data_IF_194766498193
#
_entry.id   IF_194766498193
#
_cell.length_a   1.000
_cell.length_b   1.000
_cell.length_c   1.000
_cell.angle_alpha   90.00
_cell.angle_beta   90.00
_cell.angle_gamma   90.00
#
_symmetry.space_group_name_H-M   'P 1'
#
loop_
_entity.id
_entity.type
_entity.pdbx_description
1 polymer ?
#
# COMPACT_ATOMS: atom_id res chain seq x y z
N UNK A 1 -12.39 9.14 18.67
CA UNK A 1 -11.58 8.09 19.81
C UNK A 1 -11.08 7.49 19.10
N UNK A 2 -11.19 6.70 18.21
CA UNK A 2 -10.20 5.59 17.25
C UNK A 2 -9.45 6.25 16.76
N UNK A 3 -9.34 7.26 15.53
CA UNK A 3 -8.50 8.27 15.41
C UNK A 3 -7.54 8.70 16.52
N UNK A 4 -8.20 8.91 17.59
CA UNK A 4 -6.87 10.08 18.80
C UNK A 4 -5.96 9.04 19.30
N UNK A 5 -6.67 7.58 19.74
CA UNK A 5 -5.65 6.76 19.74
C UNK A 5 -4.77 6.47 19.09
N UNK A 6 -5.31 6.09 17.59
CA UNK A 6 -4.14 6.29 16.64
C UNK A 6 -2.58 7.46 16.64
N UNK A 7 -3.46 8.56 16.76
CA UNK A 7 -2.10 9.11 16.58
C UNK A 7 -1.74 9.67 17.97
N UNK A 8 -2.01 9.20 18.80
CA UNK A 8 -0.73 8.88 20.34
C UNK A 8 0.28 7.98 20.21
N UNK A 9 -0.66 7.01 19.40
CA UNK A 9 0.34 5.93 19.14
C UNK A 9 2.20 6.40 18.50
N UNK A 10 1.16 7.56 17.32
CA UNK A 10 2.19 7.52 16.08
C UNK A 10 3.00 8.32 16.81
N UNK A 11 2.58 9.27 17.34
CA UNK A 11 3.32 10.08 17.91
C UNK A 11 4.45 10.03 18.65
N UNK A 12 4.21 8.59 19.36
CA UNK A 12 5.28 7.70 20.28
C UNK A 12 5.93 7.21 18.53
N UNK A 13 6.18 6.86 18.21
CA UNK A 13 6.60 6.22 16.65
C UNK A 13 7.38 6.98 16.37
N UNK A 14 6.70 8.26 15.92
CA UNK A 14 7.57 9.60 15.43
C UNK A 14 8.39 9.96 16.43
N UNK A 15 8.65 10.18 17.66
CA UNK A 15 9.27 10.54 18.91
C UNK A 15 10.05 9.12 18.36
N UNK A 16 10.58 7.96 18.01
CA UNK A 16 11.25 6.89 17.63
C UNK A 16 11.94 7.24 16.58
N UNK A 17 11.91 8.00 15.74
CA UNK A 17 12.55 8.12 14.56
C UNK A 17 11.29 7.78 13.46
N UNK A 18 10.87 6.69 13.93
CA UNK A 18 9.71 6.08 12.74
C UNK A 18 8.98 7.32 11.39
N UNK A 19 9.23 7.22 10.69
CA UNK A 19 8.17 8.83 10.00
C UNK A 19 7.44 7.96 8.98
N UNK A 20 7.14 6.70 8.26
CA UNK A 20 6.43 6.50 7.89
C UNK A 20 5.60 5.20 7.81
N UNK A 21 4.66 4.75 7.41
CA UNK A 21 3.94 3.25 7.40
C UNK A 21 3.60 2.65 6.23
N UNK A 22 3.44 1.15 6.29
CA UNK A 22 2.62 0.48 5.01
C UNK A 22 1.35 0.00 5.56
N UNK A 23 0.57 0.65 6.43
CA UNK A 23 -0.89 1.29 6.77
C UNK A 23 -2.12 2.20 5.72
N UNK A 24 -2.91 2.05 5.85
CA UNK A 24 -3.84 0.66 5.81
C UNK A 24 -4.01 -0.72 4.88
N UNK A 25 -4.24 -1.67 5.69
CA UNK A 25 -4.69 -3.06 4.66
C UNK A 25 -6.11 -2.06 3.80
N UNK A 26 -6.21 -1.82 2.84
CA UNK A 26 -7.72 -1.74 2.22
C UNK A 26 -8.11 -2.87 1.11
N UNK A 27 -8.04 -4.19 1.22
CA UNK A 27 -8.45 -5.56 1.21
C UNK A 27 -9.40 -5.39 2.00
N UNK A 28 -10.64 -6.13 1.33
CA UNK A 28 -11.88 -6.34 1.37
C UNK A 28 -11.63 -8.07 2.19
N UNK A 29 -12.30 -8.32 3.31
CA UNK A 29 -12.56 -9.56 3.83
C UNK A 29 -13.59 -10.27 3.22
N UNK A 30 -12.97 -11.27 2.19
CA UNK A 30 -14.44 -12.13 1.84
C UNK A 30 -14.01 -13.57 2.74
N UNK A 31 -13.37 -13.51 3.82
CA UNK A 31 -13.26 -14.78 4.50
C UNK A 31 -12.57 -15.88 3.90
N UNK A 32 -11.84 -15.43 2.79
CA UNK A 32 -11.09 -16.84 1.71
C UNK A 32 -9.41 -16.37 1.52
N UNK A 33 -9.12 -15.37 1.76
CA UNK A 33 -7.27 -14.99 2.30
C UNK A 33 -7.03 -15.41 3.30
N UNK A 34 -6.05 -16.50 3.65
CA UNK A 34 -5.40 -16.23 4.97
C UNK A 34 -4.26 -15.08 5.57
N UNK A 35 -4.04 -14.82 4.04
CA UNK A 35 -2.94 -13.64 4.81
C UNK A 35 -3.45 -12.40 5.13
N UNK A 36 -5.01 -11.81 4.50
CA UNK A 36 -5.76 -10.92 5.05
C UNK A 36 -5.75 -11.28 5.72
N UNK A 37 -7.33 -11.75 5.98
CA UNK A 37 -8.10 -12.20 7.27
C UNK A 37 -8.42 -11.01 8.27
N UNK A 38 -8.03 -11.25 9.58
CA UNK A 38 -8.32 -9.93 10.69
C UNK A 38 -7.61 -8.64 10.31
N UNK A 39 -6.30 -8.79 9.43
CA UNK A 39 -5.99 -7.64 8.76
C UNK A 39 -7.06 -6.65 8.50
N UNK A 40 -8.09 -6.96 7.47
CA UNK A 40 -8.97 -6.33 6.63
C UNK A 40 -9.74 -5.61 7.51
N UNK A 41 -9.75 -3.78 7.06
CA UNK A 41 -10.62 -3.25 7.91
C UNK A 41 -12.31 -3.45 7.87
N UNK A 42 -12.58 -4.50 7.09
CA UNK A 42 -14.28 -4.59 6.94
C UNK A 42 -13.97 -5.71 5.97
N UNK A 43 -15.74 -6.15 5.62
CA UNK A 43 -16.20 -7.03 4.99
C UNK A 43 -16.80 -6.57 3.53
N UNK A 44 -17.05 -5.28 3.42
CA UNK A 44 -17.21 -4.64 2.25
C UNK A 44 -16.12 -3.24 2.05
N UNK A 45 -16.08 -2.74 0.73
CA UNK A 45 -15.34 -1.85 0.10
C UNK A 45 -16.01 -0.57 0.70
N UNK A 46 -16.89 -0.14 1.07
CA UNK A 46 -17.46 0.76 2.13
C UNK A 46 -17.06 0.97 3.55
N UNK A 47 -17.57 0.04 4.41
CA UNK A 47 -16.52 -0.45 5.53
C UNK A 47 -14.98 -0.40 5.27
N UNK A 48 -14.36 -1.05 4.52
CA UNK A 48 -13.00 -1.05 4.44
C UNK A 48 -12.67 1.03 4.19
N UNK A 49 -13.28 1.77 3.62
CA UNK A 49 -13.15 3.01 3.52
C UNK A 49 -13.64 3.93 4.20
N UNK A 50 -14.56 3.84 5.56
CA UNK A 50 -14.84 4.33 6.57
C UNK A 50 -13.73 4.32 7.43
N UNK A 51 -13.72 2.95 7.39
CA UNK A 51 -12.33 2.58 8.79
C UNK A 51 -11.09 3.23 8.37
N UNK A 52 -10.62 2.81 7.22
CA UNK A 52 -9.18 3.68 6.65
C UNK A 52 -9.63 5.17 6.98
N UNK A 53 -10.54 5.68 6.32
CA UNK A 53 -10.58 7.42 6.29
C UNK A 53 -10.29 7.66 8.09
N UNK A 54 -10.68 6.74 8.80
CA UNK A 54 -10.46 7.36 10.13
C UNK A 54 -8.88 7.00 10.56
N UNK A 55 -7.95 5.74 10.34
CA UNK A 55 -7.02 5.58 10.22
C UNK A 55 -5.77 6.22 9.90
N UNK A 56 -6.23 6.60 8.63
CA UNK A 56 -5.45 7.89 7.72
C UNK A 56 -5.32 9.41 8.46
N UNK A 57 -6.49 9.66 8.73
CA UNK A 57 -6.87 10.63 9.66
C UNK A 57 -5.84 11.29 11.45
N UNK A 58 -5.71 9.77 11.65
CA UNK A 58 -5.18 9.13 12.86
C UNK A 58 -3.55 9.56 12.73
N UNK A 59 -3.32 8.76 11.33
CA UNK A 59 -1.92 8.65 10.96
C UNK A 59 -1.14 9.84 10.74
N UNK A 60 -2.25 11.16 9.78
CA UNK A 60 -1.52 12.44 9.75
C UNK A 60 -1.45 13.25 10.93
N UNK A 61 -2.10 13.15 11.86
CA UNK A 61 -2.29 13.92 13.22
C UNK A 61 -1.44 13.39 13.95
N UNK A 62 -0.63 12.50 14.03
CA UNK A 62 0.81 12.25 14.78
C UNK A 62 1.48 12.28 13.82
N UNK A 63 1.35 12.67 12.75
CA UNK A 63 2.73 13.49 11.19
C UNK A 63 3.27 12.50 10.76
N UNK A 64 2.33 11.62 10.81
CA UNK A 64 2.77 10.22 9.17
C UNK A 64 1.86 10.08 8.11
N UNK A 65 2.85 9.72 7.30
CA UNK A 65 2.45 9.22 6.01
C UNK A 65 1.44 7.90 6.22
N UNK A 66 0.44 7.44 5.48
CA UNK A 66 0.21 6.39 5.08
C UNK A 66 0.30 5.61 4.01
N UNK A 67 0.10 3.94 3.57
CA UNK A 67 0.13 3.89 2.46
C UNK A 67 -0.88 2.26 2.43
N UNK A 68 -2.08 2.81 1.64
CA UNK A 68 -2.88 1.78 1.44
C UNK A 68 -2.36 0.18 0.67
N UNK A 69 -2.99 -0.66 1.05
CA UNK A 69 -1.95 -1.93 0.32
C UNK A 69 -3.65 -3.20 0.57
N UNK A 70 -3.16 -3.88 -0.19
CA UNK A 70 -2.53 -4.28 -1.93
C UNK A 70 -3.49 -3.83 -3.37
N UNK A 71 -3.14 -2.82 -3.76
CA UNK A 71 -3.81 -2.43 -4.45
C UNK A 71 -3.46 -3.67 -5.91
N UNK A 72 -4.71 -3.57 -6.77
CA UNK A 72 -5.68 -3.48 -6.37
C UNK A 72 -6.93 -4.44 -5.85
N UNK A 73 -6.67 -5.07 -4.93
CA UNK A 73 -7.47 -5.84 -3.98
C UNK A 73 -6.89 -7.57 -3.37
N UNK A 74 -6.61 -7.57 -2.86
CA UNK A 74 -5.85 -9.02 -2.37
C UNK A 74 -6.58 -9.68 -1.44
N UNK A 75 -7.75 -9.10 -1.19
CA UNK A 75 -8.87 -10.33 -0.29
C UNK A 75 -9.43 -11.59 -0.58
N UNK A 76 -9.35 -11.68 -1.83
CA UNK A 76 -10.36 -12.95 -3.03
C UNK A 76 -9.24 -14.04 -2.99
N UNK A 77 -7.94 -13.97 -3.14
CA UNK A 77 -6.95 -14.57 -3.62
C UNK A 77 -6.90 -15.30 -1.83
N UNK A 78 -6.91 -16.67 -2.53
CA UNK A 78 -6.71 -17.67 -1.12
C UNK A 78 -5.35 -17.94 -0.98
N UNK A 79 -4.31 -18.06 -1.98
CA UNK A 79 -2.97 -18.08 -2.49
C UNK A 79 -2.24 -17.39 -1.35
N UNK A 80 -0.93 -17.86 -0.85
CA UNK A 80 -0.19 -17.21 0.04
C UNK A 80 0.93 -16.40 -1.09
N UNK A 81 1.22 -15.40 -1.13
CA UNK A 81 1.90 -14.56 -2.19
C UNK A 81 3.45 -14.82 -1.74
N UNK A 82 3.85 -15.36 -0.75
CA UNK A 82 5.24 -15.52 -0.27
C UNK A 82 5.48 -17.00 -0.73
N UNK A 83 4.17 -17.84 -1.03
CA UNK A 83 4.42 -19.05 -1.13
C UNK A 83 4.13 -19.64 -2.88
N UNK A 84 3.68 -18.66 -3.41
CA UNK A 84 2.87 -19.19 -4.64
C UNK A 84 2.42 -18.04 -4.98
N UNK A 85 1.96 -17.67 -6.43
CA UNK A 85 1.53 -16.87 -7.25
C UNK A 85 -0.01 -16.68 -6.71
N UNK A 86 -0.78 -15.81 -6.26
CA UNK A 86 -2.02 -15.82 -6.11
C UNK A 86 -2.72 -15.31 -7.47
N UNK A 87 -4.26 -15.84 -7.59
CA UNK A 87 -4.98 -15.36 -8.59
C UNK A 87 -6.08 -15.34 -8.30
N UNK A 88 -6.89 -13.81 -8.77
CA UNK A 88 -8.06 -13.45 -8.43
C UNK A 88 -8.67 -13.71 -9.98
N UNK A 89 -9.84 -14.87 -10.33
CA UNK A 89 -10.93 -15.09 -11.38
C UNK A 89 -11.47 -14.38 -11.58
N UNK A 90 -12.07 -13.35 -10.51
CA UNK A 90 -13.59 -12.86 -10.42
C UNK A 90 -13.28 -11.71 -11.75
N UNK A 91 -14.79 -11.19 -12.31
CA UNK A 91 -14.69 -10.27 -13.34
C UNK A 91 -14.24 -8.72 -12.88
N UNK A 92 -14.25 -7.82 -13.68
CA UNK A 92 -13.78 -6.54 -13.65
C UNK A 92 -14.46 -5.61 -12.67
N UNK A 93 -15.59 -6.08 -12.74
CA UNK A 93 -16.48 -5.13 -11.79
C UNK A 93 -16.41 -5.30 -10.55
N UNK A 94 -16.51 -6.52 -10.40
CA UNK A 94 -16.01 -6.95 -8.44
C UNK A 94 -15.07 -6.66 -8.19
N UNK A 95 -13.83 -6.40 -8.84
CA UNK A 95 -12.75 -6.04 -8.95
C UNK A 95 -12.28 -4.58 -9.08
N UNK A 96 -13.20 -3.69 -9.34
CA UNK A 96 -14.04 -2.34 -9.36
C UNK A 96 -13.94 -1.92 -8.33
N UNK A 97 -15.24 -2.49 -7.54
CA UNK A 97 -15.76 -2.39 -6.06
C UNK A 97 -14.66 -2.57 -5.34
N UNK A 98 -13.50 -3.60 -5.15
CA UNK A 98 -12.38 -3.56 -4.50
C UNK A 98 -11.34 -2.64 -4.47
N UNK A 99 -11.61 -1.96 -5.41
CA UNK A 99 -10.60 -0.64 -5.82
C UNK A 99 -11.02 0.69 -5.10
N UNK A 100 -12.56 0.41 -4.93
CA UNK A 100 -13.22 1.33 -4.39
C UNK A 100 -12.78 2.56 -3.14
N UNK A 101 -11.86 2.33 -2.26
CA UNK A 101 -10.73 3.03 -0.97
C UNK A 101 -9.99 3.85 -1.81
N UNK A 102 -9.44 3.03 -2.62
CA UNK A 102 -8.34 3.94 -3.56
C UNK A 102 -8.67 5.06 -3.97
N UNK A 103 -10.14 5.49 -4.50
CA UNK A 103 -10.56 6.69 -5.36
C UNK A 103 -11.41 7.29 -4.11
N UNK A 104 -11.78 6.55 -2.90
CA UNK A 104 -12.39 7.67 -1.99
C UNK A 104 -11.71 8.07 -1.08
N UNK A 105 -10.38 8.12 -0.63
CA UNK A 105 -9.09 8.49 0.26
C UNK A 105 -8.62 9.63 0.03
N UNK A 106 -8.71 10.61 -0.67
CA UNK A 106 -8.00 11.70 -0.88
C UNK A 106 -6.83 12.10 -0.35
N UNK A 107 -6.81 11.59 1.31
CA UNK A 107 -5.54 11.93 2.31
C UNK A 107 -4.49 10.66 1.90
N UNK A 108 -4.63 9.81 1.30
CA UNK A 108 -3.54 8.65 1.22
C UNK A 108 -2.28 9.06 0.40
N UNK A 109 -1.48 8.68 0.95
CA UNK A 109 -0.01 9.51 0.79
C UNK A 109 0.33 8.58 -0.32
N UNK A 110 0.16 7.27 -0.15
CA UNK A 110 0.79 6.33 -1.07
C UNK A 110 0.16 5.09 -1.12
N UNK A 111 0.65 3.89 -1.96
CA UNK A 111 -0.45 3.03 -2.56
C UNK A 111 0.74 1.45 -2.77
N UNK A 112 0.81 0.59 -1.79
CA UNK A 112 1.67 -0.89 -2.48
C UNK A 112 0.49 -1.76 -3.50
N UNK A 113 1.61 -2.35 -3.89
CA UNK A 113 0.67 -2.77 -5.15
C UNK A 113 0.49 -4.32 -4.53
N UNK A 114 -0.48 -5.22 -5.16
CA UNK A 114 -0.57 -7.17 -4.97
C UNK A 114 0.51 -7.35 -5.89
N UNK A 115 1.19 -8.52 -5.12
CA UNK A 115 1.66 -9.84 -6.08
C UNK A 115 0.81 -10.79 -6.51
N UNK A 116 -0.69 -10.49 -7.07
CA UNK A 116 -1.82 -11.42 -7.49
C UNK A 116 -1.91 -11.02 -9.24
N UNK A 117 -2.22 -11.96 -9.79
CA UNK A 117 -3.03 -12.13 -10.85
C UNK A 117 -4.04 -11.81 -11.74
N UNK A 118 -4.34 -11.07 -12.08
CA UNK A 118 -5.69 -10.39 -12.09
C UNK A 118 -6.22 -10.90 -13.38
N UNK A 119 -7.29 -12.01 -13.72
CA UNK A 119 -7.42 -12.30 -14.80
C UNK A 119 -8.85 -11.27 -15.56
N UNK A 120 -9.19 -10.17 -14.93
CA UNK A 120 -9.68 -9.54 -15.31
C UNK A 120 -8.70 -8.31 -16.28
N UNK A 121 -7.70 -8.81 -15.89
CA UNK A 121 -6.72 -7.62 -16.83
C UNK A 121 -5.56 -8.52 -17.11
N UNK A 122 -6.33 -9.55 -18.37
CA UNK A 122 -5.09 -10.06 -18.91
C UNK A 122 -4.17 -11.18 -17.83
N UNK A 123 -4.58 -11.34 -17.14
CA UNK A 123 -4.06 -12.35 -15.87
C UNK A 123 -2.65 -12.29 -15.73
N UNK A 124 -2.61 -10.78 -15.98
CA UNK A 124 -0.77 -9.66 -15.42
C UNK A 124 -1.13 -9.44 -13.81
N UNK A 125 0.28 -10.06 -12.98
CA UNK A 125 0.65 -9.30 -11.49
C UNK A 125 0.41 -7.90 -11.83
N UNK A 126 -0.52 -7.38 -10.69
CA UNK A 126 -0.66 -5.98 -10.51
C UNK A 126 0.33 -5.14 -10.42
N UNK A 127 1.22 -5.55 -9.87
CA UNK A 127 2.84 -4.58 -9.24
C UNK A 127 3.52 -4.50 -11.22
N UNK A 128 3.40 -5.27 -12.09
CA UNK A 128 3.61 -4.93 -13.30
C UNK A 128 2.73 -5.08 -14.57
N UNK A 129 1.40 -4.80 -14.22
CA UNK A 129 0.33 -4.12 -14.70
C UNK A 129 0.50 -2.79 -15.32
N UNK A 130 0.69 -2.13 -16.70
CA UNK A 130 0.54 -0.57 -16.60
C UNK A 130 -0.90 -0.84 -16.57
N UNK A 131 -1.91 -1.35 -17.42
CA UNK A 131 -3.19 -1.34 -17.17
C UNK A 131 -3.54 -1.25 -16.10
N UNK A 132 -3.46 -1.81 -14.94
CA UNK A 132 -3.99 -1.67 -13.50
C UNK A 132 -3.35 0.10 -12.91
N UNK A 133 -1.82 0.30 -13.32
CA UNK A 133 -1.21 0.91 -12.26
C UNK A 133 -1.51 2.59 -13.05
N UNK A 134 -1.97 2.37 -14.09
CA UNK A 134 -1.53 3.88 -15.04
C UNK A 134 -3.38 4.06 -15.64
N UNK A 135 -4.14 3.06 -16.36
CA UNK A 135 -5.30 3.57 -16.35
C UNK A 135 -6.38 3.65 -15.23
N UNK A 136 -6.06 2.30 -14.42
CA UNK A 136 -7.37 2.02 -13.36
C UNK A 136 -6.57 3.29 -12.29
N UNK A 137 -5.58 2.74 -11.87
CA UNK A 137 -5.16 3.47 -10.30
C UNK A 137 -5.05 5.12 -10.48
N UNK A 138 -4.10 5.55 -11.58
CA UNK A 138 -3.91 6.94 -11.72
C UNK A 138 -5.03 7.54 -12.35
N UNK A 139 -5.34 7.20 -13.46
CA UNK A 139 -6.41 8.13 -14.59
C UNK A 139 -7.89 8.10 -14.20
N UNK A 140 -8.12 6.16 -13.88
CA UNK A 140 -9.69 6.25 -13.41
C UNK A 140 -10.09 6.98 -12.05
N UNK A 141 -9.02 6.16 -11.14
CA UNK A 141 -9.22 6.26 -9.56
C UNK A 141 -8.83 7.88 -9.50
N UNK A 142 -7.78 8.38 -10.16
CA UNK A 142 -7.26 9.86 -9.95
C UNK A 142 -6.15 10.05 -8.90
N UNK A 143 -5.55 8.85 -8.77
CA UNK A 143 -4.72 8.66 -7.45
C UNK A 143 -3.81 9.69 -8.11
N UNK A 144 -2.85 10.61 -6.85
CA UNK A 144 -1.59 10.79 -7.26
C UNK A 144 0.12 10.57 -6.45
N UNK A 145 -0.61 10.11 -5.24
CA UNK A 145 0.72 9.70 -4.47
C UNK A 145 1.24 9.14 -5.06
N UNK A 146 2.07 8.42 -3.85
CA UNK A 146 3.36 7.38 -4.71
C UNK A 146 2.93 5.82 -4.70
N UNK A 147 3.50 5.14 -5.53
CA UNK A 147 3.44 4.16 -5.94
C UNK A 147 4.58 3.35 -5.76
N UNK A 148 4.35 1.84 -4.21
CA UNK A 148 5.18 0.98 -4.18
C UNK A 148 5.04 -0.14 -5.07
N UNK A 149 6.09 -1.26 -5.04
CA UNK A 149 5.87 -2.24 -5.47
C UNK A 149 5.80 -3.18 -4.16
N UNK A 150 4.99 -4.30 -4.32
CA UNK A 150 5.13 -5.18 -2.96
C UNK A 150 6.44 -5.67 -2.95
N UNK A 151 6.98 -6.72 -1.73
CA UNK A 151 8.44 -6.98 -1.82
C UNK A 151 8.83 -7.63 -2.81
N UNK A 152 9.67 -7.84 -4.00
CA UNK A 152 10.06 -8.30 -4.96
C UNK A 152 10.36 -9.61 -4.41
N UNK A 153 11.07 -9.99 -3.51
CA UNK A 153 11.77 -11.13 -3.03
C UNK A 153 10.67 -12.46 -3.17
N UNK A 154 9.63 -11.76 -3.00
CA UNK A 154 7.86 -12.72 -3.20
C UNK A 154 8.21 -13.86 -4.11
N UNK A 155 7.07 -14.68 -4.17
CA UNK A 155 7.29 -16.03 -5.55
C UNK A 155 6.59 -15.33 -6.17
N UNK A 156 5.54 -14.70 -5.91
CA UNK A 156 4.53 -13.87 -6.67
C UNK A 156 4.84 -12.70 -7.52
N UNK A 157 6.20 -12.48 -7.16
CA UNK A 157 7.03 -11.51 -8.19
C UNK A 157 7.59 -12.47 -9.24
N UNK A 158 7.85 -13.61 -9.18
CA UNK A 158 8.92 -14.57 -9.76
C UNK A 158 9.03 -14.38 -11.02
N UNK A 159 9.56 -13.99 -12.03
CA UNK A 159 9.99 -14.15 -13.25
C UNK A 159 11.23 -13.14 -13.75
N UNK A 160 12.59 -13.58 -13.77
CA UNK A 160 13.48 -13.29 -13.94
C UNK A 160 14.75 -12.87 -12.80
N UNK A 161 15.36 -11.61 -13.10
CA UNK A 161 16.46 -11.29 -12.24
C UNK A 161 16.02 -10.27 -11.40
N UNK A 162 16.27 -10.01 -9.77
CA UNK A 162 15.32 -8.89 -9.16
C UNK A 162 15.93 -7.13 -9.88
N UNK A 163 16.26 -7.19 -10.84
CA UNK A 163 16.70 -6.11 -11.49
C UNK A 163 15.41 -6.30 -12.64
N UNK A 164 15.11 -6.99 -13.37
CA UNK A 164 14.43 -6.89 -14.49
C UNK A 164 12.93 -7.01 -14.02
N UNK A 165 12.79 -7.76 -12.74
CA UNK A 165 11.58 -7.05 -11.91
C UNK A 165 11.44 -6.10 -11.42
N UNK A 166 12.10 -5.44 -11.56
CA UNK A 166 12.44 -3.88 -10.35
C UNK A 166 11.93 -3.01 -12.16
N UNK A 167 13.04 -3.12 -12.67
CA UNK A 167 12.46 -2.47 -14.22
C UNK A 167 11.24 -2.85 -14.81
N UNK A 168 10.38 -3.58 -14.78
CA UNK A 168 9.07 -3.83 -14.99
C UNK A 168 8.34 -3.01 -13.88
N UNK A 169 8.31 -2.96 -13.07
CA UNK A 169 7.67 -2.23 -12.10
C UNK A 169 7.75 -1.25 -12.20
N UNK A 170 8.75 -0.20 -12.20
CA UNK A 170 9.39 0.88 -12.45
C UNK A 170 8.05 1.44 -14.07
N UNK A 171 8.57 0.57 -15.20
CA UNK A 171 7.96 0.92 -16.49
C UNK A 171 6.40 0.77 -16.12
N UNK A 172 5.84 -0.54 -15.74
CA UNK A 172 4.45 -0.41 -15.23
C UNK A 172 3.80 0.91 -14.36
N UNK A 173 4.67 1.70 -13.82
CA UNK A 173 4.16 2.65 -13.12
C UNK A 173 4.68 2.94 -11.63
N UNK A 174 4.97 2.10 -10.67
CA UNK A 174 6.16 1.61 -9.93
C UNK A 174 6.85 3.03 -9.42
N UNK A 175 6.70 3.81 -8.35
CA UNK A 175 7.84 4.65 -8.17
C UNK A 175 8.68 4.30 -7.37
N UNK A 176 8.61 3.19 -6.81
CA UNK A 176 9.57 2.62 -5.37
C UNK A 176 9.24 0.92 -5.69
N UNK A 177 10.42 0.50 -5.37
CA UNK A 177 10.44 -1.10 -5.28
C UNK A 177 10.96 -1.10 -4.17
N UNK A 178 10.57 -2.30 -3.20
CA UNK A 178 10.98 -2.74 -1.83
C UNK A 178 11.39 -4.41 -2.65
N UNK A 179 12.18 -4.56 -1.83
CA UNK A 179 13.29 -6.19 -1.66
C UNK A 179 13.62 -6.08 0.08
N UNK A 180 13.02 -7.23 0.58
CA UNK A 180 12.94 -7.47 2.21
C UNK A 180 13.66 -8.88 2.41
N UNK A 181 14.31 -8.50 3.67
CA UNK A 181 15.17 -10.24 3.92
C UNK A 181 15.88 -10.74 3.05
N UNK A 182 16.41 -10.35 1.79
CA UNK A 182 17.12 -10.73 0.72
C UNK A 182 18.07 -9.72 0.70
N UNK A 183 19.27 -9.42 1.79
CA UNK A 183 20.79 -8.41 1.09
C UNK A 183 21.05 -8.82 -0.10
N UNK A 184 21.21 -10.08 -0.51
CA UNK A 184 21.64 -10.36 -2.11
C UNK A 184 21.09 -9.58 -3.10
N UNK A 185 20.20 -10.08 -2.76
CA UNK A 185 18.98 -9.33 -3.98
C UNK A 185 19.08 -7.89 -3.86
N UNK A 186 19.19 -7.32 -2.83
CA UNK A 186 19.08 -5.76 -2.52
C UNK A 186 20.72 -5.20 -3.12
N UNK A 187 21.79 -5.75 -2.82
CA UNK A 187 23.26 -6.00 -3.30
C UNK A 187 23.07 -5.73 -4.98
N UNK A 188 22.56 -6.57 -5.27
CA UNK A 188 22.44 -6.92 -6.75
C UNK A 188 21.40 -5.88 -7.48
N UNK A 189 20.28 -5.58 -7.16
CA UNK A 189 19.66 -4.38 -7.81
C UNK A 189 20.09 -2.92 -7.24
N UNK A 190 21.04 -2.63 -6.23
CA UNK A 190 21.67 -1.50 -6.05
C UNK A 190 22.83 -1.35 -7.38
N UNK A 191 23.77 -2.98 -7.37
CA UNK A 191 24.41 -2.39 -8.14
C UNK A 191 24.02 -2.21 -10.16
N UNK A 192 23.11 -2.53 -10.39
CA UNK A 192 22.47 -3.04 -12.07
C UNK A 192 21.14 -2.19 -11.97
N UNK A 193 20.31 -1.80 -10.97
CA UNK A 193 19.62 -1.06 -11.60
C UNK A 193 19.77 0.58 -12.22
N UNK A 194 19.26 0.78 -13.46
CA UNK A 194 19.60 2.03 -13.85
C UNK A 194 18.04 2.53 -14.12
N UNK A 195 17.90 3.79 -13.27
CA UNK A 195 16.76 4.39 -12.90
C UNK A 195 16.78 6.20 -12.89
N UNK A 196 16.12 6.99 -13.13
CA UNK A 196 16.36 8.06 -13.36
C UNK A 196 15.50 8.92 -12.74
N UNK A 197 15.61 9.73 -11.51
CA UNK A 197 14.89 10.46 -10.48
C UNK A 197 14.33 11.79 -11.77
N UNK A 198 13.28 11.93 -11.59
CA UNK A 198 12.07 12.87 -12.52
C UNK A 198 11.41 13.96 -11.14
N UNK A 199 11.09 14.98 -11.90
CA UNK A 199 10.22 16.35 -10.83
C UNK A 199 8.99 15.21 -10.72
N UNK A 200 8.44 14.34 -10.71
CA UNK A 200 7.41 13.73 -10.60
C UNK A 200 6.92 13.43 -9.87
N UNK A 201 8.37 12.45 -9.45
CA UNK A 201 8.73 11.29 -8.52
C UNK A 201 9.00 12.09 -7.21
N UNK A 202 9.93 13.26 -7.36
CA UNK A 202 10.11 14.88 -6.33
C UNK A 202 8.86 14.89 -5.31
N UNK A 203 7.81 15.24 -6.44
CA UNK A 203 6.85 16.02 -5.80
C UNK A 203 6.22 14.58 -5.18
N UNK A 204 5.95 13.30 -5.56
CA UNK A 204 5.13 12.32 -4.92
C UNK A 204 6.03 11.74 -3.24
N UNK A 205 7.14 11.61 -4.07
CA UNK A 205 7.94 11.17 -2.36
C UNK A 205 8.04 12.68 -1.43
N UNK A 206 8.10 14.10 -2.02
CA UNK A 206 7.90 15.05 -0.80
C UNK A 206 6.58 15.06 -0.11
N UNK A 207 5.40 13.91 -0.60
CA UNK A 207 3.86 13.98 -0.10
C UNK A 207 3.80 12.73 1.17
N UNK A 208 5.13 12.19 1.47
CA UNK A 208 5.70 11.17 1.99
C UNK A 208 6.43 11.67 3.53
N UNK A 209 7.09 13.38 3.03
CA UNK A 209 7.68 13.50 4.12
C UNK A 209 6.73 14.04 5.66
N UNK A 210 7.37 13.65 6.69
CA UNK A 210 6.91 13.53 7.82
C UNK A 210 6.37 14.97 8.48
N UNK A 211 5.03 14.91 8.31
CA UNK A 211 4.61 15.93 8.76
C UNK A 211 5.07 16.69 10.95
N UNK A 212 4.67 18.16 11.27
CA UNK A 212 4.69 17.88 12.94
C UNK A 212 2.98 17.13 13.27
N UNK A 213 3.63 16.55 14.28
CA UNK A 213 2.57 15.13 15.11
C UNK A 213 1.59 16.87 16.22
N UNK A 214 0.54 16.17 16.56
CA UNK A 214 -0.44 16.77 17.19
C UNK A 214 0.67 16.57 18.64
N UNK A 215 0.70 18.02 19.54
CA UNK A 215 1.33 18.54 20.56
C UNK A 215 0.92 18.04 21.43
N UNK A 216 1.32 18.40 22.88
CA UNK A 216 1.02 18.88 24.44
C UNK A 216 -0.45 18.18 24.79
N UNK A 217 -1.41 18.70 24.93
CA UNK A 217 -3.18 18.31 25.67
C UNK A 217 -2.90 17.58 24.66
N UNK A 218 -3.69 17.54 23.26
CA UNK A 218 -4.13 16.74 22.17
C UNK A 218 -3.57 15.06 22.27
N UNK A 219 -2.28 15.09 22.66
CA UNK A 219 -1.53 14.00 22.67
C UNK A 219 -1.37 13.28 24.26
N UNK A 220 -1.51 13.88 25.26
CA UNK A 220 -2.03 13.70 26.07
C UNK A 220 -3.28 13.15 26.70
N UNK A 221 -4.48 13.77 26.04
CA UNK A 221 -5.81 13.46 25.94
C UNK A 221 -5.85 11.84 24.72
N UNK A 222 -5.19 11.67 23.72
CA UNK A 222 -5.18 10.91 23.13
C UNK A 222 -4.26 9.40 24.11
N UNK A 223 -3.51 9.72 24.71
CA UNK A 223 -2.74 8.54 25.65
C UNK A 223 -3.91 8.05 26.50
N UNK A 224 -4.73 8.98 27.34
CA UNK A 224 -5.60 8.58 28.26
C UNK A 224 -6.88 7.92 27.82
N UNK A 225 -7.10 7.56 26.62
CA UNK A 225 -7.81 6.64 25.50
C UNK A 225 -7.38 5.62 25.56
N UNK A 226 -6.11 5.25 25.26
CA UNK A 226 -5.18 4.38 25.30
C UNK A 226 -5.29 3.29 26.92
N UNK A 227 -5.42 4.43 27.69
CA UNK A 227 -5.30 3.62 29.19
C UNK A 227 -6.71 2.83 29.35
N UNK A 228 -7.67 3.57 28.59
CA UNK A 228 -8.58 2.96 29.19
C UNK A 228 -9.84 1.93 28.83
#
# INVERSE_FOLDING_TARGET
KESDRIAAMEAELRACGVDFTFAPVLDVDYGRSAVIGSRSLGTTPELVTAHAAALIRGLRRGGMASCGKHFPGHGWAEADSHTALPEDERDAESLMRDMLPYGKLPELASVMTAHVAYHAFEGEVATFSRRLLQDELRERLGFRGLVFSDDLSMKGAAGGSVTEQAEKALAAGCDMVLVCNRPDMADELLANLRWTRTPEFDARLAGLAPAAACGGAELEEARSLLAA
#
